data_IF_184702195807
#
_entry.id   IF_184702195807
#
_cell.length_a   1.000
_cell.length_b   1.000
_cell.length_c   1.000
_cell.angle_alpha   90.00
_cell.angle_beta   90.00
_cell.angle_gamma   90.00
#
_symmetry.space_group_name_H-M   'P 1'
#
loop_
_entity.id
_entity.type
_entity.pdbx_description
1 polymer ?
#
# COMPACT_ATOMS: atom_id res chain seq x y z
N UNK A 1 18.89 -6.06 17.52
CA UNK A 1 19.22 -7.95 18.23
C UNK A 1 19.87 -9.15 17.42
N UNK A 2 20.39 -9.94 17.45
CA UNK A 2 20.15 -11.53 16.80
C UNK A 2 19.23 -11.89 17.87
N UNK A 3 18.57 -13.03 17.15
CA UNK A 3 17.70 -14.17 17.48
C UNK A 3 17.46 -15.24 16.32
N UNK A 4 17.55 -16.58 17.33
CA UNK A 4 17.20 -17.66 16.41
C UNK A 4 15.88 -18.17 15.87
N UNK A 5 15.94 -18.79 14.93
CA UNK A 5 14.62 -19.04 13.97
C UNK A 5 15.30 -20.80 13.31
N UNK A 6 13.82 -21.57 13.89
CA UNK A 6 14.09 -22.98 12.92
C UNK A 6 14.43 -22.86 11.36
N UNK A 7 15.41 -23.66 10.74
CA UNK A 7 15.58 -23.37 9.41
C UNK A 7 14.49 -23.87 8.59
N UNK A 8 13.75 -24.77 9.11
CA UNK A 8 12.38 -25.40 8.18
C UNK A 8 11.63 -23.36 8.29
N UNK A 9 11.65 -22.41 8.67
CA UNK A 9 11.15 -21.21 9.14
C UNK A 9 11.63 -20.43 8.36
N UNK A 10 12.91 -20.33 7.96
CA UNK A 10 13.53 -19.59 7.37
C UNK A 10 13.16 -18.69 5.98
N UNK A 11 12.65 -19.78 4.87
CA UNK A 11 12.00 -18.96 3.57
C UNK A 11 10.75 -18.43 4.39
N UNK A 12 9.52 -18.64 5.26
CA UNK A 12 8.37 -18.15 5.38
C UNK A 12 9.42 -16.08 6.25
N UNK A 13 10.47 -16.45 7.16
CA UNK A 13 10.99 -14.76 7.46
C UNK A 13 11.24 -14.39 6.48
N UNK A 14 12.15 -14.90 5.52
CA UNK A 14 12.46 -14.18 4.01
C UNK A 14 11.71 -13.64 3.03
N UNK A 15 10.32 -14.37 3.12
CA UNK A 15 9.00 -13.87 2.31
C UNK A 15 8.46 -11.73 3.27
N UNK A 16 8.66 -13.08 4.79
CA UNK A 16 8.47 -11.76 5.58
C UNK A 16 9.07 -10.15 5.41
N UNK A 17 10.11 -10.75 6.04
CA UNK A 17 11.36 -9.21 5.15
C UNK A 17 11.28 -8.68 3.72
N UNK A 18 10.80 -9.55 3.03
CA UNK A 18 10.83 -9.16 1.56
C UNK A 18 9.49 -7.96 2.07
N UNK A 19 8.61 -8.24 2.24
CA UNK A 19 7.51 -7.69 2.20
C UNK A 19 7.65 -6.61 2.95
N UNK A 20 8.46 -6.30 4.28
CA UNK A 20 8.44 -5.31 4.85
C UNK A 20 9.37 -4.76 4.66
N UNK A 21 10.29 -4.79 3.61
CA UNK A 21 11.19 -4.26 3.19
C UNK A 21 11.58 -3.81 1.60
N UNK A 22 11.01 -4.82 0.53
CA UNK A 22 11.03 -4.61 -0.59
C UNK A 22 9.84 -3.97 -1.35
N UNK A 23 8.67 -4.48 -0.85
CA UNK A 23 7.28 -3.89 -1.22
C UNK A 23 6.71 -3.08 -0.29
N UNK A 24 7.86 -2.53 0.98
CA UNK A 24 7.00 -1.42 0.80
C UNK A 24 8.44 -0.16 0.10
N UNK A 25 9.43 -0.40 -0.66
CA UNK A 25 10.20 0.26 -1.69
C UNK A 25 9.39 0.37 -2.54
N UNK A 26 8.80 -0.71 -2.61
CA UNK A 26 8.14 -0.48 -4.57
C UNK A 26 6.32 0.27 -4.01
N UNK A 27 5.98 0.39 -3.21
CA UNK A 27 4.70 1.55 -2.81
C UNK A 27 5.66 2.79 -2.63
N UNK A 28 6.84 3.17 -2.28
CA UNK A 28 7.74 4.65 -1.82
C UNK A 28 8.42 4.96 -3.64
N UNK A 29 8.25 4.03 -4.35
CA UNK A 29 8.30 4.27 -6.07
C UNK A 29 7.10 4.21 -6.12
N UNK A 30 6.21 3.75 -6.59
CA UNK A 30 5.09 4.74 -7.15
C UNK A 30 4.28 6.20 -6.54
N UNK A 31 4.64 6.32 -5.22
CA UNK A 31 4.35 7.58 -4.64
C UNK A 31 5.18 8.54 -5.07
N UNK A 32 6.43 8.11 -5.78
CA UNK A 32 7.63 9.03 -6.48
C UNK A 32 6.97 9.52 -7.44
N UNK A 33 6.50 8.49 -8.48
CA UNK A 33 6.19 8.38 -10.17
C UNK A 33 4.85 9.78 -10.11
N UNK A 34 3.75 9.34 -9.04
CA UNK A 34 2.87 10.40 -8.78
C UNK A 34 3.14 11.63 -8.77
N UNK A 35 4.08 12.04 -7.45
CA UNK A 35 4.45 13.43 -7.44
C UNK A 35 5.31 13.90 -7.85
N UNK A 36 6.07 13.00 -8.96
CA UNK A 36 6.97 14.19 -9.68
C UNK A 36 6.24 13.79 -10.83
N UNK A 37 5.16 13.54 -11.47
CA UNK A 37 3.96 13.88 -12.68
C UNK A 37 3.67 14.91 -12.43
N UNK A 38 3.70 15.28 -10.95
CA UNK A 38 2.89 17.06 -10.35
C UNK A 38 3.93 18.03 -9.45
N UNK A 39 5.44 17.84 -10.03
CA UNK A 39 6.23 18.87 -9.53
C UNK A 39 6.60 18.87 -8.17
N UNK A 40 5.75 17.44 -7.13
CA UNK A 40 6.36 18.03 -6.27
C UNK A 40 7.17 16.74 -5.67
N UNK A 41 8.26 17.39 -4.80
CA UNK A 41 9.62 16.56 -4.27
C UNK A 41 8.81 15.41 -3.10
N UNK A 42 9.34 14.09 -3.38
CA UNK A 42 8.67 12.99 -2.46
C UNK A 42 9.22 13.19 -1.06
N UNK A 43 10.36 14.18 -0.55
CA UNK A 43 10.03 14.51 0.62
C UNK A 43 9.31 15.11 1.42
N UNK A 44 8.39 15.37 0.73
CA UNK A 44 6.95 15.68 1.63
C UNK A 44 6.57 15.06 1.93
N UNK A 45 6.43 13.57 1.68
CA UNK A 45 5.95 12.71 2.40
C UNK A 45 6.66 11.85 3.62
N UNK A 46 8.08 12.38 3.97
CA UNK A 46 8.84 12.13 4.71
C UNK A 46 7.96 11.80 6.02
N UNK A 47 7.60 13.07 6.74
CA UNK A 47 6.88 12.38 8.03
C UNK A 47 5.77 11.44 8.03
N UNK A 48 5.13 11.15 7.15
CA UNK A 48 3.94 10.25 6.73
C UNK A 48 4.34 9.08 6.75
N UNK A 49 5.70 8.98 5.80
CA UNK A 49 5.77 7.58 6.08
C UNK A 49 6.75 6.85 7.17
N UNK A 50 7.70 8.25 7.83
CA UNK A 50 7.79 7.40 9.29
C UNK A 50 6.61 7.48 10.35
N UNK A 51 5.79 8.29 10.29
CA UNK A 51 4.58 7.84 11.15
C UNK A 51 4.00 6.76 10.91
N UNK A 52 3.64 6.49 9.80
CA UNK A 52 2.86 4.89 9.64
C UNK A 52 3.83 3.23 9.37
N UNK A 53 4.88 3.97 9.84
CA UNK A 53 6.38 2.95 10.22
C UNK A 53 6.24 2.68 11.83
N UNK A 54 6.14 3.98 12.11
CA UNK A 54 6.36 3.74 13.38
C UNK A 54 4.89 3.32 14.69
N UNK A 55 4.33 3.98 14.13
CA UNK A 55 2.70 3.49 14.15
C UNK A 55 2.75 1.60 14.11
N UNK A 56 2.34 1.27 12.89
CA UNK A 56 2.74 0.15 12.48
C UNK A 56 3.53 -0.81 13.93
N UNK A 57 4.83 -0.66 13.87
CA UNK A 57 5.74 -1.03 15.08
C UNK A 57 4.88 -1.44 16.50
N UNK A 58 4.40 -0.24 16.80
CA UNK A 58 4.04 0.25 17.93
C UNK A 58 2.81 -0.83 18.48
N UNK A 59 1.41 -0.83 17.06
CA UNK A 59 0.47 -1.42 18.00
C UNK A 59 -0.16 -2.28 16.76
N UNK A 60 1.26 -2.78 15.83
CA UNK A 60 0.99 -3.49 15.15
C UNK A 60 0.06 -3.23 13.56
N UNK A 61 0.57 -3.74 12.70
CA UNK A 61 0.04 -3.44 11.14
C UNK A 61 -1.34 -3.36 10.64
N UNK A 62 -2.07 -4.32 11.56
CA UNK A 62 -3.80 -4.44 11.11
C UNK A 62 -4.02 -3.50 12.07
N UNK A 63 -4.08 -3.43 13.33
CA UNK A 63 -4.60 -2.36 13.67
C UNK A 63 -3.91 -0.97 13.42
N UNK A 64 -2.89 -0.70 12.78
CA UNK A 64 -2.56 1.01 12.48
C UNK A 64 -3.13 0.97 10.66
N UNK A 65 -3.72 0.10 10.60
CA UNK A 65 -4.83 0.12 9.02
C UNK A 65 -6.12 1.50 9.27
N UNK A 66 -5.37 2.61 8.78
CA UNK A 66 -6.46 3.46 8.39
C UNK A 66 -6.61 3.98 6.68
N UNK A 67 -7.53 5.26 6.78
CA UNK A 67 -7.41 5.65 4.61
C UNK A 67 -8.86 5.36 4.50
N UNK A 68 -8.95 5.78 3.56
CA UNK A 68 -10.30 5.76 2.76
C UNK A 68 -10.54 3.86 2.47
N UNK A 69 -9.94 3.41 2.27
CA UNK A 69 -10.21 1.87 2.30
C UNK A 69 -10.82 1.24 3.76
N UNK A 70 -10.14 1.50 4.73
CA UNK A 70 -10.36 0.79 5.64
C UNK A 70 -11.88 1.60 6.48
N UNK A 71 -12.14 2.28 5.89
CA UNK A 71 -13.64 3.16 6.43
C UNK A 71 -14.47 3.58 5.37
N UNK A 72 -13.99 2.33 4.09
CA UNK A 72 -15.46 2.21 3.07
C UNK A 72 -15.73 3.28 2.50
N UNK A 73 -14.98 4.00 1.69
CA UNK A 73 -14.94 5.45 1.15
C UNK A 73 -14.03 5.16 -0.35
N UNK A 74 -15.39 4.58 -0.87
CA UNK A 74 -15.31 4.17 -2.65
C UNK A 74 -15.45 5.24 -3.53
N UNK A 75 -15.62 6.67 -2.66
CA UNK A 75 -15.43 7.57 -3.89
C UNK A 75 -14.14 8.04 -4.01
N UNK A 76 -13.64 8.86 -3.07
CA UNK A 76 -12.26 8.83 -2.65
C UNK A 76 -11.29 7.71 -3.31
N UNK A 77 -11.49 6.21 -3.39
CA UNK A 77 -10.26 5.47 -3.60
C UNK A 77 -10.63 5.83 -5.69
N UNK A 78 -11.99 5.71 -5.92
CA UNK A 78 -12.01 5.82 -7.68
C UNK A 78 -11.55 7.27 -7.74
N UNK A 79 -11.92 8.18 -7.26
CA UNK A 79 -11.12 9.69 -7.36
C UNK A 79 -8.98 9.22 -7.83
N UNK A 80 -8.64 8.61 -6.02
CA UNK A 80 -7.15 8.59 -6.73
C UNK A 80 -6.77 7.56 -7.77
N UNK A 81 -7.47 5.97 -8.17
CA UNK A 81 -7.15 5.40 -8.86
C UNK A 81 -7.60 6.43 -10.59
N UNK A 82 -8.38 7.31 -10.75
CA UNK A 82 -8.21 8.16 -11.83
C UNK A 82 -7.35 9.40 -11.60
N UNK A 83 -6.57 9.42 -10.73
CA UNK A 83 -5.59 10.41 -11.12
C UNK A 83 -4.05 9.50 -11.32
N UNK A 84 -4.20 8.70 -10.79
CA UNK A 84 -3.08 7.16 -11.12
C UNK A 84 -3.19 6.83 -12.34
N UNK A 85 -4.08 6.72 -13.12
CA UNK A 85 -4.51 6.36 -14.34
C UNK A 85 -4.02 7.58 -15.49
N UNK A 86 -4.21 8.98 -14.76
CA UNK A 86 -4.15 10.69 -15.50
C UNK A 86 -2.20 10.57 -15.62
N UNK A 87 -1.63 10.43 -14.39
CA UNK A 87 -0.38 11.10 -14.24
C UNK A 87 0.74 9.95 -14.16
N UNK A 88 0.17 8.56 -13.61
CA UNK A 88 1.13 7.47 -13.41
C UNK A 88 1.10 6.50 -13.90
N UNK A 89 -0.01 6.12 -15.28
CA UNK A 89 -0.43 4.76 -15.78
C UNK A 89 0.27 3.95 -15.39
N UNK A 90 1.57 4.09 -15.65
CA UNK A 90 2.62 2.44 -15.69
C UNK A 90 2.30 1.86 -13.64
N UNK A 91 1.88 2.63 -13.01
CA UNK A 91 1.65 2.65 -11.63
C UNK A 91 0.27 1.86 -11.65
N UNK A 92 -0.77 2.39 -12.19
CA UNK A 92 -2.08 1.66 -12.66
C UNK A 92 -2.03 0.41 -11.44
N UNK A 93 -1.85 -0.39 -12.48
CA UNK A 93 -1.79 -2.28 -11.93
C UNK A 93 -1.47 -2.44 -10.62
N UNK A 94 -0.57 -1.63 -10.41
CA UNK A 94 0.33 -1.84 -8.38
C UNK A 94 -1.05 -0.87 -7.72
N UNK A 95 -1.27 0.12 -7.81
CA UNK A 95 -1.83 1.03 -7.26
C UNK A 95 -3.14 0.45 -6.87
N UNK A 96 -3.95 -0.16 -8.05
CA UNK A 96 -5.50 -1.24 -7.97
C UNK A 96 -5.46 -2.72 -7.40
N UNK A 97 -3.78 -3.24 -6.91
CA UNK A 97 -3.93 -4.31 -6.50
C UNK A 97 -3.72 -4.23 -5.06
N UNK A 98 -2.87 -3.49 -4.60
CA UNK A 98 -2.79 -2.36 -3.37
C UNK A 98 -4.56 -2.11 -2.57
N UNK A 99 -5.11 -1.75 -3.38
CA UNK A 99 -6.33 -1.34 -2.70
C UNK A 99 -6.92 -2.50 -3.08
N UNK A 100 -6.87 -3.48 -3.84
CA UNK A 100 -7.91 -4.46 -3.69
C UNK A 100 -7.69 -5.56 -2.46
N UNK A 101 -5.84 -5.62 -2.09
CA UNK A 101 -5.52 -6.05 -1.57
C UNK A 101 -6.23 -5.38 0.35
N UNK A 102 -5.72 -4.02 0.21
CA UNK A 102 -6.18 -3.72 1.09
C UNK A 102 -7.69 -3.43 2.12
N UNK A 103 -9.07 -3.70 0.60
CA UNK A 103 -9.94 -3.78 0.67
C UNK A 103 -10.32 -5.51 1.30
N UNK A 104 -9.43 -6.66 1.23
CA UNK A 104 -9.69 -7.90 1.57
C UNK A 104 -9.10 -7.90 3.37
N UNK A 105 -8.27 -6.95 3.64
CA UNK A 105 -7.34 -7.14 5.10
C UNK A 105 -8.67 -6.30 5.65
N UNK A 106 -9.05 -5.09 5.30
CA UNK A 106 -10.38 -4.46 5.96
C UNK A 106 -11.51 -5.40 5.80
N UNK A 107 -11.71 -6.22 5.17
CA UNK A 107 -13.65 -7.10 5.51
C UNK A 107 -14.09 -5.94 4.53
N UNK A 108 -13.83 -5.21 3.80
CA UNK A 108 -14.52 -4.29 2.51
C UNK A 108 -14.53 -4.80 1.59
N UNK A 109 -14.05 -5.95 0.82
CA UNK A 109 -14.29 -6.29 -0.39
C UNK A 109 -15.43 -5.91 -1.34
N UNK A 110 -16.51 -6.44 -0.47
CA UNK A 110 -17.75 -5.72 -1.27
C UNK A 110 -18.43 -4.85 -1.72
N UNK A 111 -17.31 -4.12 -0.99
CA UNK A 111 -17.47 -2.34 -1.11
C UNK A 111 -16.78 -1.74 -2.57
N UNK A 112 -15.84 -2.47 -2.76
CA UNK A 112 -14.97 -2.63 -3.54
C UNK A 112 -14.28 -2.96 -5.10
N UNK A 113 -15.28 -4.29 -4.92
CA UNK A 113 -14.83 -5.39 -5.96
C UNK A 113 -15.37 -4.55 -7.31
N UNK A 114 -16.42 -4.06 -7.69
CA UNK A 114 -16.55 -3.39 -8.61
C UNK A 114 -15.44 -2.52 -9.58
N UNK A 115 -15.12 -1.70 -8.33
CA UNK A 115 -14.11 -0.58 -8.82
C UNK A 115 -13.04 -1.11 -9.40
N UNK A 116 -12.87 -2.58 -8.91
CA UNK A 116 -11.60 -3.12 -9.14
C UNK A 116 -11.13 -4.03 -10.24
N UNK A 117 -12.19 -4.50 -10.36
CA UNK A 117 -12.93 -5.43 -11.41
C UNK A 117 -12.76 -4.21 -12.66
N UNK A 118 -13.23 -3.32 -13.07
CA UNK A 118 -13.28 -2.36 -13.92
C UNK A 118 -11.50 -2.16 -14.22
N UNK A 119 -10.68 -2.20 -13.57
CA UNK A 119 -8.94 -1.61 -13.87
C UNK A 119 -8.61 -2.76 -13.63
N UNK A 120 -8.99 -4.33 -13.71
CA UNK A 120 -8.00 -5.61 -13.93
C UNK A 120 -8.40 -6.19 -15.18
N UNK A 121 -9.18 -5.73 -16.03
CA UNK A 121 -9.68 -6.79 -16.80
C UNK A 121 -9.24 -6.51 -18.50
#
# INVERSE_FOLDING_TARGET
RPFVIADEAKPTYHAAAAAAANFTLVNMVVAQDLLDAVDVPIKVLGPLMEAIVANAVEIGPRAALTGPVARGDVDTVAAQIRAVAEHAPAMLGIFVSNVASLARIAGRWDQFADLVDEHTS
#
